data_IF_945396003752
#
_entry.id   IF_945396003752
#
_cell.length_a   1.000
_cell.length_b   1.000
_cell.length_c   1.000
_cell.angle_alpha   90.00
_cell.angle_beta   90.00
_cell.angle_gamma   90.00
#
_symmetry.space_group_name_H-M   'P 1'
#
loop_
_entity.id
_entity.type
_entity.pdbx_description
1 polymer ?
#
# COMPACT_ATOMS: atom_id res chain seq x y z
N UNK A 1 8.22 -19.59 9.88
CA UNK A 1 9.49 -20.59 10.06
C UNK A 1 8.66 -21.40 10.01
N UNK A 2 9.28 -22.51 9.79
CA UNK A 2 8.37 -24.09 9.75
C UNK A 2 9.42 -25.10 10.72
N UNK A 3 8.46 -26.19 11.14
CA UNK A 3 9.20 -27.05 12.09
C UNK A 3 10.20 -28.00 11.76
N UNK A 4 10.99 -28.72 12.27
CA UNK A 4 11.62 -29.66 11.33
C UNK A 4 11.57 -30.97 10.66
N UNK A 5 10.08 -31.05 11.07
CA UNK A 5 9.41 -32.74 11.03
C UNK A 5 8.69 -32.05 9.65
N UNK A 6 8.61 -30.90 9.09
CA UNK A 6 8.29 -30.64 7.95
C UNK A 6 8.77 -31.16 7.19
N UNK A 7 8.34 -31.19 5.56
CA UNK A 7 8.75 -31.98 5.21
C UNK A 7 9.53 -30.76 3.98
N UNK A 8 10.73 -31.19 3.26
CA UNK A 8 11.15 -30.57 2.37
C UNK A 8 10.51 -29.55 1.60
N UNK A 9 9.34 -30.03 0.93
CA UNK A 9 8.52 -30.20 0.46
C UNK A 9 7.66 -28.64 0.79
N UNK A 10 7.08 -28.80 1.84
CA UNK A 10 6.66 -27.57 2.70
C UNK A 10 7.37 -26.57 3.14
N UNK A 11 8.54 -26.19 2.83
CA UNK A 11 9.48 -25.42 2.91
C UNK A 11 9.70 -24.48 1.39
N UNK A 12 10.25 -25.48 0.65
CA UNK A 12 9.77 -24.85 -0.70
C UNK A 12 8.55 -24.24 -0.89
N UNK A 13 7.64 -24.81 -0.99
CA UNK A 13 5.93 -24.45 -1.34
C UNK A 13 5.91 -22.82 -0.47
N UNK A 14 6.64 -23.00 0.45
CA UNK A 14 6.41 -21.90 1.19
C UNK A 14 7.03 -20.26 0.63
N UNK A 15 8.06 -21.23 0.47
CA UNK A 15 9.44 -20.21 -0.25
C UNK A 15 8.88 -19.72 -1.80
N UNK A 16 8.20 -20.47 -2.54
CA UNK A 16 7.57 -20.43 -3.86
C UNK A 16 6.29 -19.04 -3.83
N UNK A 17 5.53 -19.61 -2.53
CA UNK A 17 4.51 -18.61 -2.21
C UNK A 17 4.50 -17.32 -2.01
N UNK A 18 5.81 -16.90 -1.26
CA UNK A 18 5.96 -16.10 -0.36
C UNK A 18 7.10 -15.26 -1.42
N UNK A 19 7.65 -15.92 -2.19
CA UNK A 19 8.92 -15.87 -3.32
C UNK A 19 10.04 -15.00 -2.46
N UNK A 20 10.24 -15.82 -1.24
CA UNK A 20 11.39 -15.85 -0.50
C UNK A 20 12.16 -17.20 -1.00
N UNK A 21 13.89 -17.12 -0.31
CA UNK A 21 14.92 -17.59 -0.90
C UNK A 21 15.52 -18.49 0.40
N UNK A 22 14.79 -18.41 1.34
CA UNK A 22 15.11 -19.54 2.64
C UNK A 22 13.92 -18.76 4.07
N UNK A 23 13.95 -19.96 5.05
CA UNK A 23 12.86 -20.11 5.74
C UNK A 23 13.82 -20.84 6.99
N UNK A 24 13.83 -19.50 8.11
CA UNK A 24 14.17 -20.30 9.31
C UNK A 24 13.56 -21.41 9.65
N UNK A 25 14.24 -22.58 10.53
CA UNK A 25 13.55 -23.88 11.08
C UNK A 25 13.59 -23.71 12.45
N UNK A 26 12.59 -24.00 13.47
CA UNK A 26 12.24 -23.61 14.37
C UNK A 26 11.61 -24.92 15.40
N UNK A 27 12.37 -25.13 16.59
CA UNK A 27 11.61 -26.04 17.50
C UNK A 27 11.16 -25.53 18.95
N UNK A 28 9.81 -25.53 18.86
CA UNK A 28 9.16 -25.12 19.80
C UNK A 28 9.32 -23.79 20.56
N UNK A 29 9.17 -22.62 19.07
CA UNK A 29 9.64 -20.97 18.68
C UNK A 29 11.35 -20.82 18.96
N UNK A 30 12.04 -21.83 19.18
CA UNK A 30 14.03 -21.62 19.43
C UNK A 30 14.35 -21.78 17.66
N UNK A 31 14.91 -21.19 17.51
CA UNK A 31 15.54 -21.55 16.24
C UNK A 31 16.98 -22.61 16.55
N UNK A 32 16.29 -23.69 15.66
CA UNK A 32 17.45 -24.80 15.05
C UNK A 32 17.81 -25.24 13.89
N UNK A 33 17.81 -24.39 12.73
CA UNK A 33 18.15 -24.29 11.33
C UNK A 33 17.88 -23.09 10.92
N UNK A 34 18.35 -23.39 9.35
CA UNK A 34 17.69 -22.79 8.44
C UNK A 34 18.18 -23.40 6.97
N UNK A 35 16.91 -23.27 5.98
CA UNK A 35 16.86 -24.07 4.87
C UNK A 35 16.82 -23.31 3.57
N UNK A 36 17.65 -22.91 2.62
CA UNK A 36 17.68 -21.98 1.87
C UNK A 36 17.10 -22.90 -0.04
N UNK A 37 17.28 -21.50 -0.90
CA UNK A 37 17.24 -22.26 -1.91
C UNK A 37 18.72 -22.85 -2.55
N UNK A 38 19.68 -22.77 -1.67
CA UNK A 38 20.84 -23.39 -2.23
C UNK A 38 20.76 -24.34 -1.87
N UNK A 39 20.47 -24.73 -0.82
CA UNK A 39 20.35 -26.22 -0.07
C UNK A 39 19.31 -27.30 -1.19
N UNK A 40 18.67 -26.71 -2.13
CA UNK A 40 17.06 -27.25 -2.78
C UNK A 40 17.23 -26.99 -4.08
N UNK A 41 18.83 -26.80 -4.68
CA UNK A 41 19.18 -26.60 -5.69
C UNK A 41 19.05 -27.79 -6.53
N UNK A 42 19.59 -28.57 -6.20
CA UNK A 42 19.80 -30.40 -6.91
C UNK A 42 19.17 -31.15 -6.57
N UNK A 43 17.87 -30.81 -5.38
CA UNK A 43 17.15 -31.95 -5.63
C UNK A 43 15.73 -32.00 -6.50
N UNK A 44 15.44 -33.24 -6.66
CA UNK A 44 14.04 -33.54 -7.45
C UNK A 44 12.98 -34.65 -6.98
N UNK A 45 12.26 -34.27 -7.46
CA UNK A 45 11.43 -35.43 -6.80
C UNK A 45 10.96 -35.71 -5.90
N UNK A 46 11.45 -37.16 -5.68
CA UNK A 46 11.41 -37.82 -4.15
C UNK A 46 12.14 -37.25 -2.83
N UNK A 47 13.16 -36.48 -3.64
CA UNK A 47 14.07 -35.73 -2.37
C UNK A 47 13.58 -34.40 -1.49
N UNK A 48 12.16 -34.31 -2.11
CA UNK A 48 11.21 -33.25 -1.70
C UNK A 48 10.34 -33.82 -0.50
N UNK A 49 10.50 -35.09 -0.36
CA UNK A 49 9.31 -36.11 0.87
C UNK A 49 9.92 -35.81 2.14
N UNK A 50 11.61 -36.09 2.10
CA UNK A 50 11.98 -36.02 3.36
C UNK A 50 11.93 -34.92 3.91
N UNK A 51 12.00 -35.11 5.42
CA UNK A 51 12.16 -34.20 6.47
C UNK A 51 12.88 -33.17 6.37
N UNK A 52 12.86 -31.85 6.64
CA UNK A 52 13.27 -30.73 6.64
C UNK A 52 15.22 -30.72 7.83
N UNK A 53 14.79 -31.44 8.61
CA UNK A 53 16.05 -32.22 9.28
C UNK A 53 17.03 -32.01 8.47
N UNK A 54 17.13 -33.16 7.68
CA UNK A 54 17.96 -33.96 6.82
C UNK A 54 18.83 -32.93 5.98
N UNK A 55 18.21 -32.01 5.63
CA UNK A 55 18.83 -31.04 4.51
C UNK A 55 19.05 -29.43 5.16
N UNK A 56 18.43 -28.88 6.22
CA UNK A 56 18.64 -27.77 6.66
C UNK A 56 20.37 -27.93 7.09
N UNK A 57 20.59 -26.36 7.02
CA UNK A 57 21.75 -26.81 7.83
C UNK A 57 21.61 -26.13 9.18
N UNK A 58 22.23 -26.88 10.46
CA UNK A 58 22.48 -26.31 11.89
C UNK A 58 23.33 -26.31 12.48
N UNK A 59 24.29 -26.48 12.09
CA UNK A 59 25.63 -26.30 12.16
C UNK A 59 25.94 -24.75 12.09
N UNK A 60 26.99 -24.32 13.43
CA UNK A 60 27.69 -22.99 13.19
C UNK A 60 26.26 -21.92 12.83
N UNK A 61 25.15 -21.93 12.92
CA UNK A 61 24.30 -21.32 12.94
C UNK A 61 24.75 -19.83 13.05
N UNK A 62 24.89 -18.89 12.34
CA UNK A 62 25.61 -17.40 12.19
C UNK A 62 24.12 -16.38 12.74
N UNK A 63 24.16 -15.65 13.83
CA UNK A 63 22.66 -15.27 14.38
C UNK A 63 22.97 -13.94 14.93
N UNK A 64 22.28 -13.18 15.61
CA UNK A 64 22.27 -11.59 16.16
C UNK A 64 21.38 -11.83 17.41
N UNK A 65 21.54 -10.40 17.88
CA UNK A 65 20.10 -10.52 18.76
C UNK A 65 19.31 -9.55 18.66
N UNK A 66 18.42 -9.48 19.23
CA UNK A 66 17.41 -8.35 18.63
C UNK A 66 17.82 -6.97 18.99
N UNK A 67 17.31 -6.17 18.02
CA UNK A 67 18.08 -4.85 18.19
C UNK A 67 19.06 -4.50 17.24
N UNK A 68 19.33 -5.34 16.48
CA UNK A 68 20.82 -5.10 15.59
C UNK A 68 20.30 -4.24 14.53
N UNK A 69 21.36 -3.44 14.12
CA UNK A 69 21.01 -2.59 13.03
C UNK A 69 21.60 -3.32 11.89
N UNK A 70 20.51 -2.64 10.53
CA UNK A 70 20.83 -3.16 9.01
C UNK A 70 22.59 -2.71 8.87
N UNK A 71 23.58 -1.85 9.39
CA UNK A 71 25.06 -1.70 9.53
C UNK A 71 25.60 -2.93 10.05
N UNK A 72 25.05 -3.08 11.40
CA UNK A 72 25.90 -4.25 12.53
C UNK A 72 25.11 -5.24 11.16
N UNK A 73 24.43 -5.79 10.92
CA UNK A 73 24.03 -6.90 10.15
C UNK A 73 24.36 -7.18 9.09
N UNK A 74 24.88 -6.16 8.50
CA UNK A 74 25.87 -6.01 6.78
C UNK A 74 27.32 -6.50 7.02
N UNK A 75 28.08 -5.99 8.07
CA UNK A 75 29.31 -6.53 8.94
C UNK A 75 29.33 -8.04 8.70
N UNK A 76 28.05 -8.64 9.84
CA UNK A 76 27.87 -10.22 10.18
C UNK A 76 27.98 -10.18 8.87
N UNK A 77 26.72 -10.31 7.81
CA UNK A 77 26.27 -11.11 6.84
C UNK A 77 27.93 -10.89 5.63
N UNK A 78 28.38 -10.04 5.70
CA UNK A 78 29.53 -10.29 4.55
C UNK A 78 30.87 -10.80 5.52
N UNK A 79 31.14 -10.69 6.56
CA UNK A 79 32.52 -11.41 7.04
C UNK A 79 32.22 -12.85 7.37
N UNK A 80 30.49 -13.53 7.45
CA UNK A 80 30.39 -15.00 7.27
C UNK A 80 29.66 -15.37 6.07
N UNK A 81 29.62 -14.43 5.41
CA UNK A 81 29.69 -14.96 3.83
C UNK A 81 27.94 -15.42 3.49
N UNK A 82 27.36 -15.00 4.50
CA UNK A 82 26.05 -15.67 4.36
C UNK A 82 24.87 -14.53 3.92
N UNK A 83 23.60 -14.51 3.68
CA UNK A 83 22.96 -13.67 3.05
C UNK A 83 21.46 -13.62 3.53
N UNK A 84 21.61 -14.67 4.82
CA UNK A 84 20.60 -14.60 5.51
C UNK A 84 20.91 -14.12 7.60
N UNK A 85 20.52 -13.92 8.36
CA UNK A 85 21.16 -13.16 9.42
C UNK A 85 19.48 -13.82 10.43
N UNK A 86 19.35 -14.37 11.27
CA UNK A 86 18.03 -15.04 12.21
C UNK A 86 18.80 -13.95 13.40
N UNK A 87 17.71 -13.31 13.93
CA UNK A 87 17.63 -12.60 14.78
C UNK A 87 17.17 -13.29 15.94
N UNK A 88 17.75 -13.70 17.44
CA UNK A 88 17.24 -14.40 18.45
C UNK A 88 17.47 -13.48 19.67
N UNK A 89 16.28 -14.09 20.43
CA UNK A 89 15.86 -13.52 22.06
C UNK A 89 17.22 -14.36 22.98
N UNK A 90 17.37 -13.88 23.63
CA UNK A 90 18.25 -14.21 25.13
C UNK A 90 18.10 -15.42 25.18
N UNK A 91 16.62 -16.26 25.23
CA UNK A 91 16.14 -17.41 25.13
C UNK A 91 16.42 -18.92 24.06
N UNK A 92 17.30 -17.67 22.80
CA UNK A 92 17.00 -18.65 21.50
C UNK A 92 15.83 -18.68 20.56
N UNK A 93 15.09 -18.17 21.23
CA UNK A 93 13.84 -17.83 20.38
C UNK A 93 13.82 -16.84 19.28
N UNK A 94 13.44 -17.35 17.86
CA UNK A 94 13.32 -16.68 16.61
C UNK A 94 12.64 -15.66 17.01
N UNK A 95 13.06 -14.12 16.81
CA UNK A 95 12.20 -12.98 16.89
C UNK A 95 12.31 -11.98 15.70
N UNK A 96 13.20 -12.52 14.15
CA UNK A 96 13.37 -11.99 12.74
C UNK A 96 14.17 -12.27 12.51
N UNK A 97 14.34 -11.56 10.88
CA UNK A 97 15.76 -11.93 10.25
C UNK A 97 15.65 -10.76 9.44
N UNK A 98 17.15 -11.12 9.30
CA UNK A 98 17.58 -9.91 8.30
C UNK A 98 17.77 -10.49 7.42
N UNK A 99 17.92 -9.88 5.80
CA UNK A 99 18.61 -10.16 4.84
C UNK A 99 19.25 -9.75 3.85
N UNK A 100 20.36 -9.79 2.73
CA UNK A 100 21.44 -8.80 2.14
C UNK A 100 20.18 -7.95 1.46
N UNK A 101 18.55 -8.52 1.19
CA UNK A 101 17.77 -7.97 0.04
C UNK A 101 17.55 -6.83 1.15
N UNK A 102 17.08 -6.43 2.29
CA UNK A 102 16.65 -5.95 2.95
C UNK A 102 17.56 -4.56 3.17
N UNK A 103 18.66 -5.03 3.00
CA UNK A 103 19.96 -4.11 2.72
C UNK A 103 20.10 -3.10 1.72
N UNK A 104 20.30 -3.92 0.42
CA UNK A 104 20.11 -3.29 -0.91
C UNK A 104 19.07 -2.70 -0.92
N UNK A 105 18.00 -3.06 -0.64
CA UNK A 105 16.38 -2.30 -1.00
C UNK A 105 16.58 -1.02 -0.04
N UNK A 106 17.18 -1.12 1.20
CA UNK A 106 17.48 0.56 2.19
C UNK A 106 18.21 1.49 1.70
N UNK A 107 19.26 1.01 0.80
CA UNK A 107 20.23 1.99 0.39
C UNK A 107 19.60 2.50 -1.40
N UNK A 108 19.04 1.35 -1.85
CA UNK A 108 18.10 1.84 -3.38
C UNK A 108 16.93 2.59 -2.98
N UNK A 109 16.32 2.22 -1.78
CA UNK A 109 14.72 3.38 -1.75
C UNK A 109 15.18 3.70 -0.36
N UNK A 110 15.84 4.63 -0.31
CA UNK A 110 16.40 5.39 1.51
C UNK A 110 14.75 6.41 1.54
N UNK A 111 13.91 6.70 0.80
CA UNK A 111 12.64 7.47 0.92
C UNK A 111 11.83 6.40 1.18
N UNK A 112 11.42 5.51 1.26
CA UNK A 112 10.53 4.47 1.77
C UNK A 112 9.89 4.29 3.46
N UNK A 113 8.79 4.66 3.56
CA UNK A 113 8.28 4.78 4.39
C UNK A 113 8.29 3.74 5.52
N UNK A 114 9.08 3.28 6.57
CA UNK A 114 9.60 3.13 7.37
C UNK A 114 9.21 3.02 9.03
N UNK A 115 8.77 2.20 9.78
CA UNK A 115 9.13 2.58 11.70
C UNK A 115 10.07 2.27 11.66
N UNK A 116 9.97 2.45 13.15
CA UNK A 116 11.06 2.58 14.17
C UNK A 116 12.27 1.19 13.78
N UNK A 117 11.74 0.34 13.48
CA UNK A 117 12.17 -0.99 13.39
C UNK A 117 12.64 -1.22 11.87
N UNK A 118 12.52 -0.25 10.86
CA UNK A 118 12.85 -0.42 9.78
C UNK A 118 11.85 -1.27 8.54
N UNK A 119 10.82 -1.62 9.19
CA UNK A 119 9.47 -2.27 8.77
C UNK A 119 8.77 -1.02 7.76
N UNK A 120 8.36 -1.65 6.58
CA UNK A 120 7.63 -1.04 6.03
C UNK A 120 6.72 -0.47 6.06
N UNK A 121 6.11 0.25 6.27
CA UNK A 121 4.32 0.68 6.62
C UNK A 121 3.26 0.69 5.76
N UNK A 122 2.80 -0.32 6.70
CA UNK A 122 1.23 -0.93 5.92
C UNK A 122 -0.03 -0.16 6.25
N UNK A 123 -0.80 -0.01 4.96
CA UNK A 123 -2.22 0.63 5.10
C UNK A 123 -3.10 -0.55 5.21
N UNK A 124 -4.33 -0.84 5.52
CA UNK A 124 -5.46 -1.38 5.21
C UNK A 124 -6.86 -0.67 5.39
N UNK A 125 -7.51 -1.31 4.25
CA UNK A 125 -8.99 -0.83 4.34
C UNK A 125 -10.04 -1.52 4.93
N UNK A 126 -10.97 -0.95 5.12
CA UNK A 126 -12.11 -1.53 6.14
C UNK A 126 -13.28 -1.07 5.11
N UNK A 127 -14.29 -1.98 5.49
CA UNK A 127 -15.87 -1.09 4.97
C UNK A 127 -16.71 -0.96 6.01
N UNK A 128 -17.84 0.00 6.00
CA UNK A 128 -18.54 0.57 6.77
C UNK A 128 -19.60 -0.54 7.26
N UNK A 129 -19.19 -1.92 7.45
CA UNK A 129 -19.67 -3.30 7.46
C UNK A 129 -20.16 -3.45 9.38
N UNK A 130 -21.23 -4.68 9.36
CA UNK A 130 -21.48 -4.62 10.76
C UNK A 130 -20.67 -5.60 11.34
N UNK A 131 -19.60 -5.96 10.46
CA UNK A 131 -18.77 -6.84 11.78
C UNK A 131 -17.20 -5.68 11.78
N UNK A 132 -17.69 -4.53 11.27
CA UNK A 132 -16.26 -4.19 10.73
C UNK A 132 -14.89 -4.19 12.29
N UNK A 133 -15.60 -3.97 13.30
CA UNK A 133 -15.22 -4.03 14.43
C UNK A 133 -13.86 -5.50 14.56
N UNK A 134 -14.56 -6.36 13.90
CA UNK A 134 -13.47 -8.04 13.99
C UNK A 134 -12.93 -7.39 12.98
N UNK A 135 -13.00 -7.53 11.99
CA UNK A 135 -11.87 -7.06 10.88
C UNK A 135 -10.86 -6.12 11.40
N UNK A 136 -10.87 -4.79 12.01
CA UNK A 136 -10.10 -3.88 12.58
C UNK A 136 -9.71 -4.83 13.82
N UNK A 137 -9.96 -5.75 14.66
CA UNK A 137 -9.23 -6.40 16.03
C UNK A 137 -8.20 -7.19 14.99
N UNK A 138 -8.57 -7.80 13.84
CA UNK A 138 -7.66 -8.76 13.26
C UNK A 138 -6.77 -8.19 12.52
N UNK A 139 -6.91 -7.06 11.81
CA UNK A 139 -5.52 -6.14 11.13
C UNK A 139 -4.82 -5.62 12.12
N UNK A 140 -5.59 -5.30 13.61
CA UNK A 140 -4.62 -4.44 14.54
C UNK A 140 -3.64 -5.41 15.18
N UNK A 141 -4.31 -6.75 15.21
CA UNK A 141 -3.71 -8.29 15.91
C UNK A 141 -1.97 -8.51 14.86
N UNK A 142 -2.73 -8.12 13.77
CA UNK A 142 -1.32 -7.99 12.41
C UNK A 142 -0.61 -6.93 12.23
N UNK A 143 -0.68 -6.07 13.55
CA UNK A 143 0.09 -4.68 13.73
C UNK A 143 0.20 -3.94 12.02
N UNK A 144 -1.35 -3.93 12.08
CA UNK A 144 -1.29 -2.52 10.71
C UNK A 144 -0.58 -1.16 11.20
N UNK A 145 -0.42 -0.33 10.60
CA UNK A 145 0.11 1.03 10.95
C UNK A 145 -1.22 2.07 10.72
N UNK A 146 -1.89 1.80 9.70
CA UNK A 146 -2.66 3.01 9.47
C UNK A 146 -4.23 2.21 9.03
N UNK A 147 -5.40 2.60 9.45
CA UNK A 147 -6.76 2.37 8.51
C UNK A 147 -7.21 2.75 7.65
N UNK A 148 -7.89 2.42 6.58
CA UNK A 148 -8.22 3.51 5.66
C UNK A 148 -9.89 2.51 5.63
N UNK A 149 -10.81 3.39 5.92
CA UNK A 149 -12.31 3.25 5.89
C UNK A 149 -12.73 4.27 4.55
N UNK A 150 -12.57 2.76 3.66
CA UNK A 150 -12.79 3.51 2.38
C UNK A 150 -14.02 3.32 1.66
N UNK A 151 -15.08 4.06 0.97
CA UNK A 151 -15.66 4.20 0.46
C UNK A 151 -16.59 5.49 -0.47
N UNK A 152 -17.82 4.70 -1.15
CA UNK A 152 -17.84 5.82 -2.71
C UNK A 152 -17.80 7.01 -1.98
N UNK A 153 -18.94 7.14 -1.12
CA UNK A 153 -19.54 8.86 -0.71
C UNK A 153 -19.42 8.82 0.79
N UNK A 154 -18.09 9.66 1.72
CA UNK A 154 -17.87 9.80 3.05
C UNK A 154 -18.38 10.62 3.93
N UNK A 155 -19.29 11.50 3.18
CA UNK A 155 -20.50 12.34 4.13
C UNK A 155 -21.65 11.18 3.76
N UNK A 156 -21.63 10.22 4.24
CA UNK A 156 -22.60 9.50 4.56
C UNK A 156 -22.75 8.98 6.09
N UNK A 157 -24.44 8.80 6.76
CA UNK A 157 -24.13 8.90 7.79
C UNK A 157 -23.59 7.84 8.68
N UNK A 158 -23.84 6.72 8.19
CA UNK A 158 -23.17 5.55 8.28
C UNK A 158 -22.21 5.45 8.56
N UNK A 159 -21.00 5.98 7.41
CA UNK A 159 -19.42 6.14 7.27
C UNK A 159 -18.81 6.97 8.17
N UNK A 160 -19.87 7.84 8.65
CA UNK A 160 -19.43 9.03 10.09
C UNK A 160 -19.38 8.53 11.19
N UNK A 161 -20.74 7.58 11.19
CA UNK A 161 -20.79 6.77 12.97
C UNK A 161 -19.92 6.03 12.68
N UNK A 162 -18.96 5.04 11.58
CA UNK A 162 -18.19 3.81 11.85
C UNK A 162 -16.57 4.65 12.08
N UNK A 163 -16.56 5.76 11.39
CA UNK A 163 -15.73 6.37 12.08
C UNK A 163 -15.45 6.89 13.49
N UNK A 164 -16.19 7.31 14.14
CA UNK A 164 -16.39 7.76 15.60
C UNK A 164 -16.53 5.98 16.71
N UNK A 165 -17.44 5.15 15.74
CA UNK A 165 -17.06 3.61 16.32
C UNK A 165 -15.47 2.92 16.20
N UNK A 166 -15.15 3.13 15.46
CA UNK A 166 -13.66 2.35 15.21
C UNK A 166 -12.77 3.53 16.35
N UNK A 167 -12.96 4.38 16.17
CA UNK A 167 -11.54 5.24 16.74
C UNK A 167 -12.31 5.05 18.28
N UNK A 168 -13.45 5.04 18.51
CA UNK A 168 -13.59 4.65 20.00
C UNK A 168 -13.02 3.55 20.49
N UNK A 169 -13.51 2.67 19.66
CA UNK A 169 -12.44 0.96 20.22
C UNK A 169 -11.09 1.49 19.87
N UNK A 170 -10.43 1.59 19.39
CA UNK A 170 -8.96 2.01 18.85
C UNK A 170 -8.06 3.19 18.84
N UNK A 171 -8.14 3.95 19.46
CA UNK A 171 -8.42 5.47 19.57
C UNK A 171 -6.66 5.82 19.20
N UNK A 172 -5.87 4.81 19.51
CA UNK A 172 -4.27 5.12 19.18
C UNK A 172 -3.86 4.60 17.62
N UNK A 173 -4.99 3.85 16.96
CA UNK A 173 -4.99 3.32 15.13
C UNK A 173 -5.27 4.44 14.62
N UNK A 174 -4.28 4.88 13.90
CA UNK A 174 -4.52 6.54 12.58
C UNK A 174 -5.82 5.50 11.54
N UNK A 175 -6.64 6.63 11.40
CA UNK A 175 -7.75 6.13 10.61
C UNK A 175 -7.80 7.77 9.71
N UNK A 176 -7.66 6.99 8.20
CA UNK A 176 -8.01 7.56 6.99
C UNK A 176 -9.72 7.14 6.81
N UNK A 177 -10.17 8.40 6.76
CA UNK A 177 -11.51 8.49 5.97
C UNK A 177 -11.99 8.92 4.62
N UNK A 178 -12.70 8.12 3.82
CA UNK A 178 -13.35 9.00 2.64
C UNK A 178 -14.59 7.98 1.45
N UNK A 179 -14.10 8.32 0.55
CA UNK A 179 -14.40 9.93 -0.07
C UNK A 179 -14.88 10.78 0.30
N UNK A 180 -14.07 11.73 -0.29
CA UNK A 180 -14.88 13.06 0.27
C UNK A 180 -14.30 13.85 -1.26
N UNK A 181 -15.50 15.27 -1.22
CA UNK A 181 -15.17 16.28 -2.21
C UNK A 181 -15.53 17.73 -1.79
N UNK A 182 -15.59 17.77 -0.21
CA UNK A 182 -16.29 19.23 0.56
C UNK A 182 -15.60 19.50 1.25
N UNK A 183 -15.89 20.55 1.83
CA UNK A 183 -15.02 21.00 3.55
C UNK A 183 -16.26 20.64 4.51
N UNK A 184 -17.52 20.50 3.81
CA UNK A 184 -18.80 19.97 5.09
C UNK A 184 -17.75 18.78 5.24
N UNK A 185 -17.62 18.05 4.47
CA UNK A 185 -17.41 16.31 4.60
C UNK A 185 -16.30 16.13 5.01
N UNK A 186 -14.94 16.80 4.96
CA UNK A 186 -14.19 17.35 5.62
C UNK A 186 -13.83 17.30 7.10
N UNK A 187 -15.36 18.16 7.24
CA UNK A 187 -15.41 18.61 8.73
C UNK A 187 -16.34 17.67 9.68
N UNK A 188 -17.20 16.89 9.10
CA UNK A 188 -17.86 15.84 9.30
C UNK A 188 -17.11 14.63 10.18
N UNK A 189 -15.82 14.20 9.08
CA UNK A 189 -14.95 13.06 9.55
C UNK A 189 -14.48 13.37 10.51
N UNK A 190 -13.54 14.65 10.16
CA UNK A 190 -12.80 15.05 11.27
C UNK A 190 -13.53 15.15 12.67
N UNK A 191 -14.69 15.37 12.82
CA UNK A 191 -15.75 15.80 14.03
C UNK A 191 -15.98 13.99 14.61
N UNK A 192 -15.87 13.63 13.68
CA UNK A 192 -15.99 11.85 13.76
C UNK A 192 -14.87 11.08 14.40
N UNK A 193 -13.55 11.73 14.17
CA UNK A 193 -12.33 11.32 14.86
C UNK A 193 -11.08 10.56 14.00
N UNK A 194 -11.46 11.29 12.45
CA UNK A 194 -10.76 10.59 11.61
C UNK A 194 -9.43 11.58 11.39
N UNK A 195 -8.73 10.98 11.45
CA UNK A 195 -6.96 11.66 11.71
C UNK A 195 -6.26 11.82 9.91
N UNK A 196 -6.68 11.69 8.93
CA UNK A 196 -7.14 11.99 7.67
C UNK A 196 -7.86 12.00 7.05
N UNK A 197 -8.49 13.02 6.17
CA UNK A 197 -9.41 12.81 5.13
C UNK A 197 -8.96 12.37 3.61
N UNK A 198 -9.67 11.77 2.63
CA UNK A 198 -9.25 11.26 1.51
C UNK A 198 -9.98 11.56 0.27
N UNK A 199 -9.54 12.75 -0.57
CA UNK A 199 -10.67 13.20 -1.61
C UNK A 199 -10.30 13.29 -2.84
N UNK A 200 -11.34 12.59 -3.18
CA UNK A 200 -11.94 12.18 -4.86
C UNK A 200 -12.97 11.00 -4.94
N UNK A 201 -14.00 11.94 -5.56
CA UNK A 201 -15.51 11.45 -5.92
C UNK A 201 -15.26 11.65 -7.64
N UNK A 202 -15.03 10.09 -8.25
CA UNK A 202 -15.53 10.20 -10.03
C UNK A 202 -13.85 10.70 -10.59
N UNK A 203 -12.94 10.90 -10.13
CA UNK A 203 -11.88 11.33 -10.69
C UNK A 203 -11.26 10.22 -11.45
N UNK A 204 -11.37 8.78 -10.59
CA UNK A 204 -10.22 7.81 -11.62
C UNK A 204 -10.75 7.50 -12.82
N UNK A 205 -9.77 6.94 -13.64
CA UNK A 205 -9.34 6.53 -14.97
C UNK A 205 -10.56 5.57 -15.54
N UNK A 206 -10.90 4.98 -14.79
CA UNK A 206 -11.74 3.45 -14.33
C UNK A 206 -13.22 3.44 -13.32
N UNK A 207 -13.44 4.79 -13.31
CA UNK A 207 -14.34 5.61 -12.49
C UNK A 207 -16.04 6.31 -13.56
N UNK A 208 -16.43 5.70 -13.36
CA UNK A 208 -17.92 6.35 -14.14
C UNK A 208 -18.76 6.86 -13.17
N UNK A 209 -18.73 7.11 -11.89
CA UNK A 209 -19.54 7.55 -11.20
C UNK A 209 -20.37 8.82 -12.20
N UNK A 210 -19.36 10.21 -12.39
CA UNK A 210 -19.68 11.18 -12.76
C UNK A 210 -20.96 11.08 -14.08
N UNK A 211 -20.79 9.90 -14.87
CA UNK A 211 -21.57 9.67 -15.87
C UNK A 211 -22.93 8.59 -15.35
N UNK A 212 -22.37 7.80 -14.52
CA UNK A 212 -24.08 7.02 -14.09
C UNK A 212 -24.61 7.89 -13.08
N UNK A 213 -24.27 8.37 -11.91
CA UNK A 213 -24.17 8.79 -11.15
C UNK A 213 -24.66 10.26 -10.93
N UNK A 214 -24.16 11.01 -12.15
CA UNK A 214 -23.99 12.44 -11.69
C UNK A 214 -23.39 13.41 -10.95
N UNK A 215 -22.44 12.32 -9.87
CA UNK A 215 -21.73 13.06 -8.99
C UNK A 215 -20.32 13.12 -8.80
N UNK A 216 -20.02 14.20 -8.76
CA UNK A 216 -18.59 14.30 -8.54
C UNK A 216 -18.17 16.13 -8.26
N UNK A 217 -16.69 16.47 -8.52
CA UNK A 217 -16.57 17.90 -7.93
C UNK A 217 -15.57 17.46 -8.85
N UNK A 218 -14.62 19.18 -9.82
CA UNK A 218 -13.62 19.19 -10.51
C UNK A 218 -12.28 19.25 -9.18
N UNK A 219 -11.86 17.90 -9.14
CA UNK A 219 -10.78 17.51 -8.32
C UNK A 219 -9.83 18.65 -7.43
N UNK A 220 -9.48 19.27 -8.31
CA UNK A 220 -8.60 20.16 -7.65
C UNK A 220 -9.39 21.22 -6.83
N UNK A 221 -10.57 21.98 -7.13
CA UNK A 221 -11.74 22.13 -6.24
C UNK A 221 -12.03 21.61 -4.77
N UNK A 222 -11.76 20.08 -5.40
CA UNK A 222 -12.41 19.27 -4.03
C UNK A 222 -11.10 19.13 -3.04
N UNK A 223 -10.15 19.08 -3.85
CA UNK A 223 -8.66 18.98 -2.85
C UNK A 223 -8.58 20.21 -1.89
N UNK A 224 -8.61 21.70 -2.55
CA UNK A 224 -8.37 22.43 -2.35
C UNK A 224 -9.53 23.09 -0.75
N UNK A 225 -10.40 22.96 -1.32
CA UNK A 225 -11.93 22.93 -0.57
C UNK A 225 -11.86 22.38 0.99
N UNK A 226 -11.23 21.15 0.59
CA UNK A 226 -11.50 20.08 1.92
C UNK A 226 -9.76 20.28 2.97
N UNK A 227 -9.04 20.66 2.02
CA UNK A 227 -7.49 21.17 2.40
C UNK A 227 -7.36 22.41 3.57
N UNK A 228 -8.49 23.43 2.84
CA UNK A 228 -8.79 24.75 4.03
C UNK A 228 -9.34 24.26 5.33
N UNK A 229 -10.61 23.37 5.00
CA UNK A 229 -11.22 23.13 6.18
C UNK A 229 -10.06 22.07 7.03
N UNK A 230 -9.69 21.16 6.38
CA UNK A 230 -8.88 19.65 7.19
C UNK A 230 -7.59 20.64 7.98
N UNK A 231 -7.36 22.08 7.40
CA UNK A 231 -6.32 23.02 8.14
C UNK A 231 -6.52 23.12 9.26
N UNK A 232 -7.74 23.69 9.80
CA UNK A 232 -8.53 23.98 10.84
C UNK A 232 -8.19 23.43 12.06
N UNK A 233 -7.47 21.94 11.68
CA UNK A 233 -7.49 20.94 12.75
C UNK A 233 -6.35 20.27 12.64
N UNK A 234 -5.35 20.99 11.65
CA UNK A 234 -3.98 20.49 12.09
C UNK A 234 -4.25 18.40 11.17
N UNK A 235 -5.21 18.57 10.26
CA UNK A 235 -5.78 17.33 9.47
C UNK A 235 -4.74 17.05 7.99
N UNK A 236 -4.03 16.32 8.23
CA UNK A 236 -3.62 16.44 6.67
C UNK A 236 -4.64 15.61 5.82
N UNK A 237 -4.93 16.06 4.29
CA UNK A 237 -5.42 15.44 3.27
C UNK A 237 -5.12 14.66 1.94
N UNK A 238 -5.36 13.21 1.89
CA UNK A 238 -4.93 12.39 0.63
C UNK A 238 -5.81 13.08 -0.61
N UNK A 239 -4.86 13.26 -1.73
CA UNK A 239 -5.88 13.83 -3.19
C UNK A 239 -5.32 12.19 -4.01
N UNK A 240 -7.38 12.03 -3.72
CA UNK A 240 -7.36 10.63 -4.44
C UNK A 240 -7.94 10.44 -5.67
N UNK A 241 -7.04 10.69 -7.06
CA UNK A 241 -7.19 10.08 -7.89
C UNK A 241 -7.05 11.24 -9.22
N UNK A 242 -7.77 11.35 -10.65
CA UNK A 242 -7.34 12.21 -11.61
C UNK A 242 -6.09 12.71 -12.31
N UNK A 243 -4.68 11.64 -11.48
CA UNK A 243 -3.40 12.31 -11.62
C UNK A 243 -3.47 11.34 -12.86
N UNK A 244 -2.93 11.88 -13.74
CA UNK A 244 -2.16 10.98 -15.27
C UNK A 244 -1.03 11.37 -15.15
N UNK A 245 -0.12 13.04 -15.10
CA UNK A 245 0.80 12.69 -15.34
C UNK A 245 1.86 13.52 -13.96
N UNK A 246 3.10 13.38 -13.99
CA UNK A 246 3.64 14.09 -12.83
C UNK A 246 2.76 15.55 -12.45
N UNK A 247 2.77 16.58 -13.60
CA UNK A 247 2.66 17.62 -12.85
C UNK A 247 1.24 17.85 -12.25
N UNK A 248 0.71 16.71 -12.39
CA UNK A 248 -1.04 16.80 -11.80
C UNK A 248 -0.58 16.42 -9.97
N UNK A 249 0.40 16.02 -10.29
CA UNK A 249 0.81 15.21 -8.35
C UNK A 249 1.37 16.97 -7.43
N UNK A 250 1.96 18.11 -8.38
CA UNK A 250 2.20 19.07 -8.27
C UNK A 250 0.93 20.09 -8.09
N UNK A 251 0.17 19.83 -9.13
CA UNK A 251 -1.17 20.31 -8.66
C UNK A 251 -1.99 20.12 -7.36
N UNK A 252 -1.89 19.07 -7.22
CA UNK A 252 -2.93 18.74 -6.18
C UNK A 252 -2.36 18.64 -4.89
N UNK A 253 -0.53 18.59 -4.86
CA UNK A 253 0.02 18.91 -3.73
C UNK A 253 -0.25 20.40 -3.08
N UNK A 254 -0.26 21.38 -4.58
CA UNK A 254 -0.51 23.17 -4.38
C UNK A 254 -1.54 23.10 -3.88
N UNK A 255 -2.57 22.61 -4.25
CA UNK A 255 -4.02 22.69 -3.49
C UNK A 255 -4.20 22.55 -2.11
N UNK A 256 -3.58 21.80 -1.49
CA UNK A 256 -3.65 21.38 -0.52
C UNK A 256 -3.34 20.20 0.46
N UNK A 257 -3.29 18.88 -0.63
CA UNK A 257 -2.92 17.79 -0.66
C UNK A 257 -1.60 17.60 -0.02
N UNK A 258 -1.57 16.88 1.19
CA UNK A 258 -0.44 16.30 1.75
C UNK A 258 0.05 15.02 0.93
N UNK A 259 -0.66 14.48 0.41
CA UNK A 259 -0.34 12.98 -0.10
C UNK A 259 -1.18 12.67 -1.20
N UNK A 260 -0.45 12.37 -2.19
CA UNK A 260 -1.32 11.76 -3.58
C UNK A 260 -1.31 10.06 -3.64
N UNK A 261 -2.87 9.73 -3.95
CA UNK A 261 -2.87 8.66 -4.30
C UNK A 261 -2.98 8.27 -6.10
N UNK A 262 -2.39 7.30 -5.87
CA UNK A 262 -2.23 6.85 -7.83
C UNK A 262 -3.18 5.46 -7.97
N UNK A 263 -3.39 5.15 -8.72
CA UNK A 263 -3.78 4.11 -9.44
C UNK A 263 -3.47 3.49 -10.89
N UNK A 264 -4.31 4.20 -12.01
CA UNK A 264 -3.55 3.76 -13.00
C UNK A 264 -2.30 4.55 -13.94
N UNK A 265 -1.72 5.11 -13.07
CA UNK A 265 0.09 5.61 -13.41
C UNK A 265 0.44 4.10 -12.57
N UNK A 266 0.35 3.50 -11.87
CA UNK A 266 0.92 2.18 -11.73
C UNK A 266 0.21 1.14 -12.13
N UNK A 267 -0.82 0.75 -12.51
CA UNK A 267 -1.65 -0.36 -12.78
C UNK A 267 -1.32 -1.29 -13.94
N UNK A 268 -0.29 -0.53 -14.52
CA UNK A 268 0.72 -1.07 -15.88
C UNK A 268 1.90 -1.70 -15.36
N UNK A 269 2.18 -1.06 -14.17
CA UNK A 269 3.69 -1.64 -13.83
C UNK A 269 4.27 -3.55 -13.26
N UNK A 270 4.84 -4.08 -13.24
CA UNK A 270 4.97 -5.24 -13.28
C UNK A 270 4.67 -6.04 -12.24
N UNK A 271 4.87 -4.95 -11.16
CA UNK A 271 4.62 -5.28 -9.79
C UNK A 271 3.00 -5.32 -9.35
N UNK A 272 2.42 -4.74 -10.05
CA UNK A 272 0.47 -4.54 -10.38
C UNK A 272 0.14 -6.07 -10.24
N UNK A 273 -1.00 -6.21 -9.50
CA UNK A 273 -1.43 -7.81 -9.60
C UNK A 273 -2.26 -7.94 -10.87
N UNK A 274 -2.62 -7.37 -11.66
CA UNK A 274 -3.41 -6.95 -13.63
C UNK A 274 -2.43 -8.25 -14.03
N UNK A 275 -3.01 -9.36 -14.85
CA UNK A 275 -2.46 -10.46 -15.49
C UNK A 275 -2.53 -9.40 -16.96
N UNK A 276 -0.83 -10.05 -17.26
CA UNK A 276 -0.27 -9.23 -18.26
C UNK A 276 -1.01 -9.94 -19.65
N UNK A 277 -1.49 -9.23 -20.76
CA UNK A 277 -2.00 -9.64 -22.06
C UNK A 277 -0.65 -9.45 -23.20
N UNK A 278 -0.93 -10.15 -24.17
CA UNK A 278 -0.48 -9.68 -25.64
C UNK A 278 -1.75 -9.23 -26.25
N UNK A 279 -1.78 -8.22 -26.66
CA UNK A 279 -2.82 -7.33 -27.80
C UNK A 279 -2.32 -7.12 -28.69
N UNK A 280 -2.66 -7.12 -29.84
CA UNK A 280 -1.96 -6.12 -30.88
C UNK A 280 -0.72 -6.02 -30.68
N UNK A 281 0.31 -7.49 -30.50
CA UNK A 281 1.58 -6.74 -30.38
C UNK A 281 2.26 -5.98 -29.43
N UNK A 282 1.53 -5.67 -28.53
CA UNK A 282 2.03 -5.02 -27.45
C UNK A 282 1.45 -5.49 -26.06
N UNK A 283 2.59 -5.58 -24.76
CA UNK A 283 2.11 -5.78 -23.76
C UNK A 283 1.03 -5.28 -23.43
N UNK A 284 -0.48 -5.33 -22.26
CA UNK A 284 -1.12 -4.75 -21.47
C UNK A 284 -1.36 -5.60 -20.25
N UNK A 285 -1.99 -5.16 -19.59
CA UNK A 285 -2.08 -5.72 -17.83
C UNK A 285 -3.40 -4.95 -17.74
N UNK A 286 -4.10 -5.90 -17.25
CA UNK A 286 -5.56 -5.63 -16.85
C UNK A 286 -6.21 -5.09 -15.79
N UNK A 287 -6.28 -4.26 -15.74
CA UNK A 287 -7.08 -3.19 -14.99
C UNK A 287 -8.69 -3.06 -14.55
N UNK A 288 -8.83 -2.73 -13.53
CA UNK A 288 -10.46 -2.78 -13.29
C UNK A 288 -11.03 -2.17 -12.23
N UNK A 289 -11.86 -1.24 -12.27
CA UNK A 289 -12.59 -0.44 -11.04
C UNK A 289 -12.93 -0.86 -9.69
N UNK A 290 -13.10 -0.41 -8.75
CA UNK A 290 -14.37 -1.24 -7.92
C UNK A 290 -15.29 -1.16 -8.13
N UNK A 291 -16.36 -0.44 -8.87
CA UNK A 291 -17.46 -0.39 -9.16
C UNK A 291 -17.44 -1.03 -10.11
N UNK A 292 -16.63 -1.73 -10.81
CA UNK A 292 -17.13 -2.60 -12.06
C UNK A 292 -17.70 -4.09 -11.74
N UNK A 293 -18.38 -4.65 -12.66
CA UNK A 293 -18.99 -5.83 -12.68
C UNK A 293 -18.32 -6.81 -11.72
N UNK A 294 -17.47 -7.65 -11.88
CA UNK A 294 -16.61 -8.35 -11.59
C UNK A 294 -15.51 -8.11 -10.45
N UNK A 295 -15.69 -6.52 -10.14
CA UNK A 295 -14.65 -6.15 -8.72
C UNK A 295 -16.74 -6.42 -8.29
N UNK A 296 -17.40 -5.65 -8.09
CA UNK A 296 -18.18 -5.57 -7.55
C UNK A 296 -18.67 -7.62 -7.07
N UNK A 297 -19.07 -8.20 -7.32
CA UNK A 297 -18.84 -9.44 -8.10
C UNK A 297 -17.83 -10.26 -6.71
N UNK A 298 -17.23 -9.67 -6.57
CA UNK A 298 -15.91 -10.27 -5.68
C UNK A 298 -15.76 -9.17 -4.19
N UNK A 299 -16.70 -8.64 -3.85
CA UNK A 299 -16.92 -8.31 -2.73
C UNK A 299 -16.98 -6.61 -2.29
N UNK A 300 -16.67 -5.73 -3.62
CA UNK A 300 -16.84 -4.46 -3.38
C UNK A 300 -18.19 -3.78 -3.36
N UNK A 301 -19.36 -4.14 -3.29
CA UNK A 301 -20.53 -3.65 -3.85
C UNK A 301 -21.22 -3.10 -2.39
N UNK A 302 -20.69 -3.21 -1.50
CA UNK A 302 -20.68 -2.92 -0.31
C UNK A 302 -20.28 -1.55 0.01
N UNK A 303 -19.28 -0.71 -0.38
CA UNK A 303 -18.80 0.25 -1.07
C UNK A 303 -19.85 1.43 -1.72
N UNK A 304 -20.45 0.53 -2.48
CA UNK A 304 -21.51 1.40 -3.43
C UNK A 304 -22.62 1.16 -2.82
N UNK A 305 -23.23 0.71 -2.46
CA UNK A 305 -24.29 0.69 -1.30
C UNK A 305 -25.15 -0.79 -2.07
N UNK A 306 -24.82 -1.67 -2.65
CA UNK A 306 -25.24 -2.56 -3.43
C UNK A 306 -24.94 -3.93 -2.94
N UNK A 307 -25.00 -4.12 -1.80
CA UNK A 307 -24.25 -5.33 -0.84
C UNK A 307 -25.35 -6.67 -1.08
N UNK A 308 -26.60 -5.71 -1.26
CA UNK A 308 -28.08 -7.04 -1.00
C UNK A 308 -28.60 -6.86 -2.94
N UNK A 309 -28.25 -6.32 -3.57
CA UNK A 309 -28.82 -6.08 -4.71
C UNK A 309 -28.43 -7.09 -5.28
N UNK A 310 -29.77 -7.96 -6.22
CA UNK A 310 -29.62 -9.08 -7.12
C UNK A 310 -29.13 -8.86 -8.05
N UNK A 311 -28.95 -7.64 -8.81
CA UNK A 311 -28.26 -6.89 -10.30
C UNK A 311 -27.68 -5.65 -10.02
N UNK A 312 -26.35 -5.80 -10.11
CA UNK A 312 -25.34 -4.26 -10.03
C UNK A 312 -25.55 -3.49 -11.13
N UNK A 313 -25.64 -2.33 -10.41
CA UNK A 313 -25.47 -0.69 -11.74
C UNK A 313 -24.08 -0.82 -11.33
N UNK A 314 -22.89 -0.85 -12.34
CA UNK A 314 -21.78 -0.81 -12.42
C UNK A 314 -21.47 0.83 -12.50
N UNK A 315 -20.30 1.73 -11.67
CA UNK A 315 -19.61 2.43 -11.53
C UNK A 315 -18.58 2.94 -11.91
N UNK A 316 -18.19 1.54 -12.45
CA UNK A 316 -16.56 1.49 -13.04
C UNK A 316 -16.56 0.38 -14.03
N UNK A 317 -15.52 0.80 -14.61
CA UNK A 317 -15.20 -0.42 -16.02
C UNK A 317 -13.99 -1.36 -15.96
N UNK A 318 -13.46 -2.02 -16.63
CA UNK A 318 -12.37 -2.67 -17.05
C UNK A 318 -12.25 -2.50 -17.72
N UNK A 319 -10.62 -2.69 -18.01
CA UNK A 319 -9.78 -2.37 -19.04
C UNK A 319 -8.83 -3.07 -19.30
N UNK A 320 -7.62 -2.51 -20.44
CA UNK A 320 -6.24 -3.03 -20.65
C UNK A 320 -5.54 -1.33 -20.16
N UNK A 321 -4.55 -1.54 -19.40
CA UNK A 321 -3.52 -0.69 -19.59
C UNK A 321 -2.46 -0.93 -20.08
N UNK A 322 -1.45 -0.19 -20.54
CA UNK A 322 -0.21 -0.63 -21.63
C UNK A 322 0.93 -1.10 -20.21
N UNK A 323 1.79 -1.92 -20.42
CA UNK A 323 2.68 -2.31 -19.57
C UNK A 323 3.88 -1.36 -19.53
N UNK A 324 4.02 -1.01 -18.44
CA UNK A 324 4.76 0.16 -18.45
C UNK A 324 6.73 0.13 -17.56
N UNK A 325 6.67 -1.40 -17.55
CA UNK A 325 8.14 -2.17 -16.77
C UNK A 325 7.45 -2.22 -15.29
N UNK A 326 8.92 -1.56 -14.57
CA UNK A 326 8.96 -1.33 -12.58
C UNK A 326 8.31 -0.35 -12.20
N UNK A 327 7.66 -0.38 -11.18
CA UNK A 327 7.31 0.62 -10.49
C UNK A 327 8.09 1.98 -10.00
N UNK A 328 9.34 1.23 -10.19
CA UNK A 328 11.01 1.56 -9.27
C UNK A 328 11.06 2.50 -10.19
N UNK A 329 10.93 2.59 -11.68
CA UNK A 329 11.03 3.27 -12.96
C UNK A 329 10.28 4.42 -12.91
N UNK A 330 9.02 3.81 -12.89
CA UNK A 330 7.56 4.90 -12.97
C UNK A 330 7.87 5.73 -12.12
N UNK A 331 7.93 5.66 -10.28
CA UNK A 331 8.01 6.35 -9.18
C UNK A 331 9.40 7.24 -9.66
N UNK A 332 10.53 6.92 -10.32
CA UNK A 332 11.31 7.78 -10.35
C UNK A 332 11.33 8.99 -11.38
N UNK A 333 10.59 8.78 -12.11
CA UNK A 333 10.01 9.52 -13.14
C UNK A 333 9.17 10.74 -12.78
N UNK A 334 7.98 9.93 -12.01
CA UNK A 334 7.07 11.02 -11.30
C UNK A 334 7.85 11.60 -10.19
N UNK A 335 8.56 11.29 -9.42
CA UNK A 335 9.31 12.22 -8.88
C UNK A 335 10.29 13.66 -9.03
N UNK A 336 10.90 12.98 -10.49
CA UNK A 336 11.68 13.94 -11.02
C UNK A 336 10.83 14.80 -11.46
N UNK A 337 9.42 14.61 -11.74
CA UNK A 337 8.68 15.75 -12.51
C UNK A 337 7.68 16.45 -11.49
N UNK A 338 8.05 16.27 -10.16
CA UNK A 338 7.30 16.80 -8.97
C UNK A 338 9.12 17.60 -8.04
N UNK A 339 9.92 17.34 -8.43
CA UNK A 339 11.16 18.31 -8.30
C UNK A 339 10.74 19.24 -9.48
N UNK A 340 11.10 19.03 -10.32
CA UNK A 340 10.87 19.68 -11.28
C UNK A 340 9.97 21.13 -11.08
N UNK A 341 8.31 20.48 -10.58
CA UNK A 341 7.83 21.37 -10.83
C UNK A 341 8.25 22.43 -9.08
N UNK A 342 8.12 22.01 -7.98
CA UNK A 342 9.30 22.46 -6.76
C UNK A 342 10.02 23.72 -7.10
N UNK A 343 11.13 23.17 -8.27
CA UNK A 343 12.25 24.16 -8.59
C UNK A 343 11.89 25.22 -9.09
N UNK A 344 10.43 25.24 -10.29
CA UNK A 344 10.13 26.06 -10.79
C UNK A 344 9.42 27.57 -10.17
N UNK A 345 8.96 26.69 -8.91
CA UNK A 345 8.28 27.38 -8.25
C UNK A 345 9.37 27.66 -6.84
N UNK A 346 10.15 27.81 -6.87
CA UNK A 346 11.55 28.12 -5.78
C UNK A 346 10.90 27.50 -4.23
N UNK A 347 10.50 25.86 -4.17
CA UNK A 347 9.84 25.45 -2.80
C UNK A 347 10.59 24.45 -2.90
N UNK A 348 11.36 24.90 -1.49
CA UNK A 348 12.00 23.29 -0.80
C UNK A 348 11.13 22.18 -0.16
N UNK A 349 10.06 22.52 0.18
CA UNK A 349 9.30 21.67 0.82
C UNK A 349 7.47 21.36 0.09
N UNK A 350 7.17 20.15 0.16
CA UNK A 350 5.74 20.40 -0.05
C UNK A 350 4.88 21.14 0.47
N UNK A 351 5.11 21.80 2.05
CA UNK A 351 4.23 22.65 2.68
C UNK A 351 4.65 24.26 1.94
N UNK A 352 5.99 24.49 1.19
CA UNK A 352 6.37 25.59 0.12
C UNK A 352 4.69 25.74 -0.72
N UNK A 353 4.68 24.44 -1.15
CA UNK A 353 4.24 24.75 -2.50
C UNK A 353 2.33 25.15 -2.41
N UNK A 354 1.80 25.54 -1.12
CA UNK A 354 0.17 25.69 -0.85
C UNK A 354 0.29 27.24 -0.91
N UNK A 355 1.59 28.22 -0.46
CA UNK A 355 1.22 30.11 -0.59
C UNK A 355 1.26 29.99 -2.10
N UNK A 356 2.14 29.16 -2.89
CA UNK A 356 2.16 29.47 -4.08
C UNK A 356 1.26 29.12 -5.68
N UNK A 357 0.24 28.14 -5.13
CA UNK A 357 -0.34 27.58 -5.88
C UNK A 357 -1.36 28.33 -6.81
N UNK A 358 -1.63 29.87 -5.92
CA UNK A 358 -2.42 30.86 -7.04
C UNK A 358 -1.53 31.88 -7.31
N UNK A 359 -0.27 31.94 -7.32
CA UNK A 359 0.77 32.99 -8.31
C UNK A 359 1.71 32.37 -9.45
N UNK A 360 1.91 30.64 -9.20
CA UNK A 360 2.71 30.26 -10.26
C UNK A 360 1.84 29.08 -10.62
N UNK A 361 1.34 28.38 -10.33
CA UNK A 361 0.19 27.11 -10.83
C UNK A 361 -0.86 27.18 -11.41
N UNK A 362 -1.01 27.59 -12.69
CA UNK A 362 -2.14 27.03 -13.87
C UNK A 362 -2.65 25.30 -13.51
N UNK A 363 -3.62 25.61 -13.04
CA UNK A 363 -4.60 24.35 -13.17
C UNK A 363 -4.49 24.30 -14.92
N UNK A 364 -3.97 23.40 -16.09
CA UNK A 364 -4.54 22.91 -17.05
C UNK A 364 -5.94 22.69 -17.11
N UNK A 365 -6.90 23.12 -17.45
CA UNK A 365 -7.77 22.99 -17.51
C UNK A 365 -8.56 21.82 -18.37
N UNK A 366 -9.73 20.51 -17.78
CA UNK A 366 -9.56 18.93 -18.54
C UNK A 366 -9.63 19.33 -20.04
N UNK A 367 -9.36 18.41 -20.84
CA UNK A 367 -9.96 18.83 -22.44
C UNK A 367 -11.41 18.75 -22.72
N UNK A 368 -12.19 18.64 -21.66
CA UNK A 368 -13.70 18.89 -21.40
C UNK A 368 -13.73 20.67 -21.61
N UNK A 369 -12.55 21.01 -21.07
CA UNK A 369 -12.52 22.59 -21.42
C UNK A 369 -12.24 23.20 -22.70
N UNK A 370 -11.46 22.58 -22.95
CA UNK A 370 -10.88 22.72 -24.80
C UNK A 370 -12.25 22.66 -25.49
#
# INVERSE_FOLDING_TARGET
YKRQENTVRDANDLMGKYKISGVPICRDGKLVGIITNRDLRFMTGADFNQPIANVMTYESLVTAPVGTTLKQAQEILRKHRIEKLPLVGSDGSLKGLITIKDIEKSVQYPNSARDDKGRLLCGAAIGATADVLDRVAALVESQVDVLFLDSAHGHNSNIIKTVAKVKKAYPNVPLVAGNIATAEAAKALIEAGADTVKVGIGPGSICTTRIVAGIGVPQITAIYDAACEASKYGVPVIADGGIKYSGDIVKALAAGGSVVMVGSLVAGCEESPGEKEIYQGRQFKVYRGMGSLGAMGKGSSDRYFQASNNKFVPEGVEGRVPYKGTLGDTIYQLMGGLKSGMGYTGCATISDLHPVSYTHLRAHETPEHL
#
